data_IF_082382347574
#
_entry.id   IF_082382347574
#
_cell.length_a   1.000
_cell.length_b   1.000
_cell.length_c   1.000
_cell.angle_alpha   90.00
_cell.angle_beta   90.00
_cell.angle_gamma   90.00
#
_symmetry.space_group_name_H-M   'P 1'
#
loop_
_entity.id
_entity.type
_entity.pdbx_description
1 polymer ?
#
# COMPACT_ATOMS: atom_id res chain seq x y z
N UNK A 1 -2.61 21.20 8.57
CA UNK A 1 -1.43 21.28 7.45
C UNK A 1 -0.97 19.95 7.00
N UNK A 2 -2.20 19.93 6.07
CA UNK A 2 -2.17 18.32 5.53
C UNK A 2 -0.57 17.68 4.84
N UNK A 3 0.05 18.68 4.05
CA UNK A 3 1.36 18.17 3.80
C UNK A 3 2.86 18.04 4.75
N UNK A 4 2.26 18.69 6.18
CA UNK A 4 3.33 18.70 7.16
C UNK A 4 2.84 17.55 7.80
N UNK A 5 1.68 17.06 7.99
CA UNK A 5 1.33 15.41 8.51
C UNK A 5 1.67 14.47 7.57
N UNK A 6 1.59 14.91 6.41
CA UNK A 6 1.85 13.74 5.46
C UNK A 6 3.52 13.53 5.21
N UNK A 7 4.32 14.77 5.79
CA UNK A 7 5.75 13.99 6.24
C UNK A 7 5.94 13.55 7.22
N UNK A 8 5.26 14.14 7.89
CA UNK A 8 5.04 13.23 9.40
C UNK A 8 5.27 11.60 9.56
N UNK A 9 4.09 10.99 8.99
CA UNK A 9 3.84 9.66 8.31
C UNK A 9 4.82 9.26 7.26
N UNK A 10 5.34 9.74 6.84
CA UNK A 10 6.35 8.88 5.61
C UNK A 10 8.12 8.84 7.14
N UNK A 11 8.02 10.17 7.35
CA UNK A 11 9.05 9.68 8.41
C UNK A 11 8.88 9.22 9.94
N UNK A 12 7.52 8.88 9.96
CA UNK A 12 7.43 7.75 10.86
C UNK A 12 7.23 6.13 10.87
N UNK A 13 7.00 6.06 9.22
CA UNK A 13 6.91 4.76 8.73
C UNK A 13 8.26 3.89 9.30
N UNK A 14 9.25 4.09 8.79
CA UNK A 14 10.43 3.34 9.58
C UNK A 14 10.48 2.45 11.20
N UNK A 15 10.05 3.82 11.54
CA UNK A 15 9.81 3.95 13.30
C UNK A 15 8.80 2.56 13.31
N UNK A 16 7.48 3.04 12.44
CA UNK A 16 5.95 1.87 12.60
C UNK A 16 6.56 0.46 12.45
N UNK A 17 7.62 0.52 11.44
CA UNK A 17 7.69 -0.95 10.80
C UNK A 17 9.01 -1.95 11.56
N UNK A 18 9.78 -0.78 12.68
CA UNK A 18 10.72 -1.72 13.67
C UNK A 18 9.56 -2.26 14.78
N UNK A 19 8.55 -1.15 15.04
CA UNK A 19 7.37 -1.53 15.86
C UNK A 19 6.56 -2.85 15.74
N UNK A 20 6.80 -3.67 14.83
CA UNK A 20 5.64 -4.26 14.34
C UNK A 20 6.44 -5.58 14.82
N UNK A 21 5.53 -6.44 15.72
CA UNK A 21 5.55 -7.98 16.16
C UNK A 21 6.05 -8.51 14.53
N UNK A 22 7.35 -8.86 15.05
CA UNK A 22 7.60 -9.98 13.31
C UNK A 22 7.13 -11.63 13.23
N UNK A 23 6.64 -12.07 14.33
CA UNK A 23 6.00 -13.35 14.46
C UNK A 23 4.84 -12.71 13.86
N UNK A 24 4.04 -11.98 14.82
CA UNK A 24 2.18 -11.82 14.39
C UNK A 24 2.68 -11.42 12.37
N UNK A 25 3.25 -10.25 12.05
CA UNK A 25 3.39 -10.06 11.01
C UNK A 25 3.86 -11.27 9.73
N UNK A 26 4.58 -11.88 10.06
CA UNK A 26 4.87 -13.46 9.73
C UNK A 26 3.70 -14.39 9.65
N UNK A 27 2.84 -14.81 10.39
CA UNK A 27 1.88 -15.27 10.33
C UNK A 27 0.57 -14.55 9.47
N UNK A 28 0.43 -13.03 9.74
CA UNK A 28 0.05 -12.02 8.44
C UNK A 28 0.37 -12.99 7.01
N UNK A 29 1.59 -12.37 6.64
CA UNK A 29 1.93 -12.60 5.28
C UNK A 29 1.78 -13.60 5.01
N UNK A 30 2.01 -14.84 5.92
CA UNK A 30 1.49 -16.96 5.48
C UNK A 30 0.41 -16.42 4.84
N UNK A 31 -0.86 -16.37 6.08
CA UNK A 31 -2.21 -15.85 5.65
C UNK A 31 -2.70 -15.32 4.08
N UNK A 32 -2.00 -14.61 3.55
CA UNK A 32 -2.28 -13.59 2.85
C UNK A 32 -2.15 -14.68 1.76
N UNK A 33 -0.81 -15.23 1.45
CA UNK A 33 -0.15 -16.47 0.53
C UNK A 33 -0.77 -17.10 0.26
N UNK A 34 -2.14 -17.75 1.41
CA UNK A 34 -2.64 -18.83 0.96
C UNK A 34 -3.93 -18.50 0.45
N UNK A 35 -4.21 -17.19 0.39
CA UNK A 35 -5.39 -16.91 -0.67
C UNK A 35 -5.15 -17.01 -1.87
N UNK A 36 -6.61 -16.87 -2.92
CA UNK A 36 -6.38 -17.05 -4.30
C UNK A 36 -5.94 -15.71 -4.68
N UNK A 37 -6.52 -14.47 -4.03
CA UNK A 37 -6.40 -13.37 -4.12
C UNK A 37 -6.54 -12.61 -2.95
N UNK A 38 -5.82 -11.62 -2.60
CA UNK A 38 -6.27 -10.75 -1.14
C UNK A 38 -7.23 -9.21 -1.65
N UNK A 39 -7.85 -9.17 -1.35
CA UNK A 39 -8.59 -7.90 -1.26
C UNK A 39 -8.79 -7.39 0.47
N UNK A 40 -8.17 -6.08 0.38
CA UNK A 40 -7.95 -5.13 1.72
C UNK A 40 -9.20 -3.77 1.75
N UNK A 41 -9.20 -3.79 2.84
CA UNK A 41 -10.12 -2.41 3.31
C UNK A 41 -9.16 -1.93 4.45
N UNK A 42 -8.70 -0.72 4.16
CA UNK A 42 -7.37 0.08 4.67
C UNK A 42 -8.09 1.04 5.20
N UNK A 43 -8.85 1.21 6.63
CA UNK A 43 -9.55 2.13 6.71
C UNK A 43 -8.36 3.23 7.88
N UNK A 44 -8.18 4.20 7.81
CA UNK A 44 -7.44 5.56 7.55
C UNK A 44 -6.08 5.38 7.40
N UNK A 45 -5.96 5.14 5.90
CA UNK A 45 -4.94 4.52 4.86
C UNK A 45 -4.05 5.88 4.94
N UNK A 46 -4.31 7.00 5.23
CA UNK A 46 -3.39 7.80 5.13
C UNK A 46 -2.33 7.95 4.14
N UNK A 47 -1.12 8.29 4.23
CA UNK A 47 -0.38 7.82 2.48
C UNK A 47 -0.02 6.76 2.27
N UNK A 48 -0.80 5.95 3.06
CA UNK A 48 -0.43 4.36 2.02
C UNK A 48 0.62 3.70 2.83
N UNK A 49 0.43 3.44 4.09
CA UNK A 49 2.02 2.98 4.60
C UNK A 49 1.25 1.15 4.70
N UNK A 50 0.03 0.68 4.37
CA UNK A 50 -0.30 -0.61 4.83
C UNK A 50 -0.10 -0.92 2.98
N UNK A 51 -0.46 -0.44 1.99
CA UNK A 51 -0.24 -1.00 0.30
C UNK A 51 1.30 -0.78 0.53
N UNK A 52 2.00 0.04 0.84
CA UNK A 52 3.57 -0.36 0.74
C UNK A 52 4.12 -1.19 1.59
N UNK A 53 3.59 -1.27 2.58
CA UNK A 53 4.60 -2.59 3.55
C UNK A 53 4.21 -3.90 2.51
N UNK A 54 3.11 -3.93 1.72
CA UNK A 54 2.42 -5.46 1.23
C UNK A 54 3.41 -5.18 -0.30
N UNK A 55 4.03 -4.01 -0.50
CA UNK A 55 4.49 -4.24 -1.78
C UNK A 55 5.79 -4.58 -1.75
N UNK A 56 6.57 -3.80 -0.39
CA UNK A 56 7.66 -4.07 -0.15
C UNK A 56 8.13 -5.68 0.80
N UNK A 57 6.81 -6.30 1.08
CA UNK A 57 6.77 -7.87 1.61
C UNK A 57 7.30 -8.87 0.46
N UNK A 58 7.15 -8.57 -1.20
CA UNK A 58 6.56 -9.10 -2.07
C UNK A 58 5.66 -10.46 -2.11
N UNK A 59 4.32 -9.86 -1.88
CA UNK A 59 3.38 -10.84 -1.64
C UNK A 59 3.17 -11.16 -3.41
N UNK A 60 3.02 -12.68 -3.28
CA UNK A 60 2.67 -13.40 -4.93
C UNK A 60 1.82 -12.99 -5.27
N UNK A 61 0.67 -13.10 -4.07
CA UNK A 61 -0.68 -13.44 -4.61
C UNK A 61 -1.38 -12.09 -5.20
N UNK A 62 -2.18 -11.69 -5.86
CA UNK A 62 -2.79 -10.82 -6.85
C UNK A 62 -3.42 -10.14 -5.48
N UNK A 63 -3.14 -8.47 -5.42
CA UNK A 63 -3.69 -7.51 -4.50
C UNK A 63 -4.45 -6.23 -4.73
N UNK A 64 -5.10 -6.17 -4.12
CA UNK A 64 -6.76 -5.44 -4.44
C UNK A 64 -6.92 -4.41 -3.33
N UNK A 65 -6.62 -3.14 -2.93
CA UNK A 65 -7.24 -2.91 -1.61
C UNK A 65 -7.69 -1.18 -1.90
N UNK A 66 -8.75 -1.47 -1.24
CA UNK A 66 -9.26 -0.14 -0.77
C UNK A 66 -8.91 0.62 0.18
N UNK A 67 -8.40 1.64 -0.20
CA UNK A 67 -8.04 2.43 0.61
C UNK A 67 -8.77 4.07 1.30
N UNK A 68 -9.11 4.05 2.40
CA UNK A 68 -10.12 5.25 2.98
C UNK A 68 -9.49 5.72 4.20
N UNK A 69 -9.77 7.36 3.77
CA UNK A 69 -9.38 8.16 5.05
C UNK A 69 -10.16 9.89 4.52
N UNK A 70 -10.45 10.23 5.46
CA UNK A 70 -11.21 11.62 5.21
C UNK A 70 -10.80 12.72 5.09
N UNK A 71 -9.01 12.41 4.64
CA UNK A 71 -8.41 13.69 4.19
C UNK A 71 -8.38 13.34 2.78
N UNK A 72 -8.89 13.61 1.77
CA UNK A 72 -8.40 13.40 0.77
C UNK A 72 -6.99 13.70 -0.14
N UNK A 73 -6.71 15.04 0.10
CA UNK A 73 -5.14 15.23 0.20
C UNK A 73 -4.20 13.99 0.45
N UNK A 74 -4.57 13.18 1.43
CA UNK A 74 -3.74 12.06 1.92
C UNK A 74 -3.63 10.87 1.04
N UNK A 75 -5.08 10.38 1.05
CA UNK A 75 -5.10 9.67 -0.73
C UNK A 75 -4.83 10.04 -2.02
N UNK A 76 -4.83 11.13 -2.34
CA UNK A 76 -3.73 11.47 -3.08
C UNK A 76 -2.16 11.23 -3.16
N UNK A 77 -1.83 11.52 -2.09
CA UNK A 77 -0.29 11.41 -1.78
C UNK A 77 -0.33 9.70 -2.10
N UNK A 78 -1.24 8.94 -1.35
CA UNK A 78 -1.21 7.60 -1.34
C UNK A 78 -1.24 7.23 -2.97
N UNK A 79 -1.85 7.41 -3.51
CA UNK A 79 -1.97 7.12 -4.75
C UNK A 79 -0.85 7.30 -6.06
N UNK A 80 0.22 8.67 -6.00
CA UNK A 80 1.20 9.01 -5.93
C UNK A 80 2.27 7.93 -5.80
N UNK A 81 2.34 7.81 -4.62
CA UNK A 81 3.31 6.83 -3.67
C UNK A 81 3.31 5.32 -4.28
N UNK A 82 2.29 4.79 -4.49
CA UNK A 82 1.79 3.69 -5.09
C UNK A 82 2.46 4.00 -6.27
N UNK A 83 2.00 4.41 -7.04
CA UNK A 83 2.23 4.66 -8.38
C UNK A 83 3.88 4.84 -8.92
N UNK A 84 4.32 5.33 -8.33
CA UNK A 84 6.08 5.38 -8.22
C UNK A 84 6.91 4.22 -8.05
N UNK A 85 5.94 3.51 -6.62
CA UNK A 85 6.66 2.38 -5.94
C UNK A 85 6.45 1.30 -7.32
N UNK A 86 5.36 0.99 -7.72
CA UNK A 86 4.71 -0.12 -8.62
C UNK A 86 5.92 0.15 -10.24
N UNK A 87 6.31 1.53 -10.16
CA UNK A 87 7.04 2.00 -11.44
C UNK A 87 8.52 1.82 -11.28
N UNK A 88 8.71 1.51 -10.24
CA UNK A 88 10.39 1.02 -9.45
C UNK A 88 10.73 -0.25 -9.78
N UNK A 89 9.40 -1.01 -9.66
CA UNK A 89 9.36 -2.29 -9.96
C UNK A 89 9.81 -2.48 -11.65
N UNK A 90 9.44 -1.93 -11.99
CA UNK A 90 9.58 -1.75 -13.44
C UNK A 90 7.92 -2.52 -14.01
N UNK A 91 7.19 -1.96 -13.63
CA UNK A 91 6.19 -2.23 -13.96
C UNK A 91 5.05 -1.31 -14.83
N UNK A 92 4.21 -1.58 -15.76
CA UNK A 92 3.53 -0.11 -16.39
C UNK A 92 2.36 -0.11 -15.43
N UNK A 93 1.86 1.75 -14.97
CA UNK A 93 1.28 1.34 -14.21
C UNK A 93 -0.19 2.72 -14.91
N UNK A 94 -1.03 2.09 -14.61
CA UNK A 94 -2.37 3.49 -15.06
C UNK A 94 -2.81 3.87 -13.95
N UNK A 95 -2.90 5.12 -14.14
CA UNK A 95 -3.63 6.46 -12.57
C UNK A 95 -4.71 6.88 -12.78
N UNK A 96 -5.97 6.26 -12.42
CA UNK A 96 -6.90 7.62 -12.80
C UNK A 96 -7.32 7.91 -10.95
N UNK A 97 -8.32 8.51 -11.52
CA UNK A 97 -8.75 9.67 -10.29
C UNK A 97 -8.95 8.94 -9.27
N UNK A 98 -9.44 7.64 -9.03
CA UNK A 98 -9.70 6.82 -8.47
C UNK A 98 -8.99 5.65 -7.80
N UNK A 99 -8.24 5.12 -8.77
CA UNK A 99 -7.46 3.93 -8.74
C UNK A 99 -5.62 4.09 -9.54
N UNK A 100 -4.78 3.29 -8.86
CA UNK A 100 -3.76 3.06 -9.48
C UNK A 100 -4.07 1.69 -8.90
N UNK A 101 -3.16 1.17 -11.06
CA UNK A 101 -3.21 -0.29 -11.89
C UNK A 101 -1.89 -0.68 -11.73
N UNK A 102 -1.51 -1.70 -11.44
CA UNK A 102 -0.13 -1.83 -11.94
C UNK A 102 0.01 -3.24 -13.09
N UNK A 103 0.30 -3.47 -14.12
CA UNK A 103 0.11 -4.72 -15.32
C UNK A 103 1.24 -5.66 -15.16
N UNK A 104 0.43 -7.01 -15.30
CA UNK A 104 1.78 -7.83 -15.00
C UNK A 104 1.25 -8.91 -13.60
N UNK A 105 1.52 -10.05 -13.25
CA UNK A 105 1.80 -10.67 -12.18
C UNK A 105 2.58 -10.78 -11.12
N UNK A 106 2.46 -10.87 -9.70
CA UNK A 106 0.94 -10.57 -9.64
C UNK A 106 0.42 -9.19 -9.52
N UNK A 107 -1.01 -9.39 -9.93
CA UNK A 107 -2.09 -7.92 -10.19
C UNK A 107 -1.51 -6.96 -8.92
N UNK A 108 -1.39 -6.12 -9.00
CA UNK A 108 -1.78 -4.71 -8.49
C UNK A 108 -2.70 -3.78 -8.79
N UNK A 109 -3.82 -3.26 -7.56
CA UNK A 109 -4.37 -2.51 -7.50
C UNK A 109 -4.88 -1.12 -6.22
N UNK A 110 -4.78 0.09 -6.03
CA UNK A 110 -5.37 0.52 -5.15
C UNK A 110 -6.42 1.17 -5.31
N UNK A 111 -7.43 1.17 -4.63
CA UNK A 111 -8.37 2.40 -4.99
C UNK A 111 -9.12 3.06 -3.90
#
# INVERSE_FOLDING_TARGET
MPVAFAEYLEAKFDLDERSLNPQVRAAFLDRLHQLPEVRCLDVGAGTGATFRRLLEAGLATPLSMIALDRDPLLLEIAREDAARRLRAQGREVSVEPAEVRAEGEPARRLR
#
